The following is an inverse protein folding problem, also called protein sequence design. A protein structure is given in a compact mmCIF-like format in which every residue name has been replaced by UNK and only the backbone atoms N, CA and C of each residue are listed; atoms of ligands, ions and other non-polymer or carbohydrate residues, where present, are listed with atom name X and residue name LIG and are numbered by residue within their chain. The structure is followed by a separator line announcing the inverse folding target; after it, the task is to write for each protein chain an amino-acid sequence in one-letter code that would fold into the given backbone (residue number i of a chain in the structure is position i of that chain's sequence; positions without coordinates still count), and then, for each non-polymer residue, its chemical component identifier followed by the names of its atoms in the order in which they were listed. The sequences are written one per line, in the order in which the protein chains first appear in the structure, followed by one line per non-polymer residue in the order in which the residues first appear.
data_IF_458402601111
#
_entry.id   IF_458402601111
#
_cell.length_a   1.000
_cell.length_b   1.000
_cell.length_c   1.000
_cell.angle_alpha   90.00
_cell.angle_beta   90.00
_cell.angle_gamma   90.00
#
_symmetry.space_group_name_H-M   'P 1'
#
loop_
_entity.id
_entity.type
_entity.pdbx_description
1 polymer ?
#
# COMPACT_ATOMS: atom_id res chain seq x y z
N UNK A 1 21.57 32.57 25.64
CA UNK A 1 22.21 32.83 24.64
C UNK A 1 21.27 30.95 24.36
N UNK A 2 19.92 31.47 23.59
CA UNK A 2 19.21 30.81 22.76
C UNK A 2 19.77 29.20 22.39
N UNK A 3 18.75 28.75 22.93
CA UNK A 3 18.87 27.38 22.94
C UNK A 3 18.39 26.89 21.51
N UNK A 4 17.64 27.43 20.58
CA UNK A 4 16.90 27.61 19.45
C UNK A 4 17.98 27.63 18.69
N UNK A 5 19.69 28.53 18.20
CA UNK A 5 20.15 28.43 17.45
C UNK A 5 21.18 26.90 18.26
N UNK A 6 21.56 26.38 18.66
CA UNK A 6 21.98 25.17 19.39
C UNK A 6 21.55 23.95 18.51
N UNK A 7 20.04 23.86 18.60
CA UNK A 7 19.54 22.85 17.69
C UNK A 7 19.51 22.77 16.57
N UNK A 8 19.25 24.01 15.92
CA UNK A 8 19.55 24.35 14.20
C UNK A 8 21.05 24.14 14.14
N UNK A 9 21.87 24.43 14.86
CA UNK A 9 23.37 24.38 14.12
C UNK A 9 23.60 22.62 13.93
N UNK A 10 23.18 21.70 15.44
CA UNK A 10 23.31 20.76 15.48
C UNK A 10 22.47 19.39 14.37
N UNK A 11 21.20 19.91 14.03
CA UNK A 11 20.35 19.43 12.69
C UNK A 11 21.09 20.13 11.27
N UNK A 12 21.63 20.82 11.28
CA UNK A 12 22.29 21.25 10.23
C UNK A 12 23.63 20.56 10.08
N UNK A 13 24.62 20.22 10.96
CA UNK A 13 25.49 19.59 10.98
C UNK A 13 25.27 18.16 10.76
N UNK A 14 24.29 17.08 10.94
CA UNK A 14 24.01 16.51 10.93
C UNK A 14 23.52 16.19 9.34
N UNK A 15 22.76 17.07 8.78
CA UNK A 15 22.07 16.87 7.35
C UNK A 15 23.69 17.09 6.48
N UNK A 16 24.35 17.87 6.68
CA UNK A 16 25.89 18.21 6.31
C UNK A 16 26.68 16.65 6.54
N UNK A 17 26.96 15.71 7.42
CA UNK A 17 27.73 14.93 7.38
C UNK A 17 27.20 13.41 6.65
N UNK A 18 25.79 13.86 6.69
CA UNK A 18 24.78 12.48 5.93
C UNK A 18 25.53 13.16 4.05
N UNK A 19 25.40 13.85 3.35
CA UNK A 19 26.09 14.29 2.59
C UNK A 19 26.91 13.50 2.16
N UNK A 20 28.21 13.63 3.54
CA UNK A 20 29.45 13.83 3.05
C UNK A 20 30.19 12.10 3.72
N UNK A 21 29.11 11.44 4.14
CA UNK A 21 29.22 10.06 4.45
C UNK A 21 28.35 8.72 3.18
N UNK A 22 27.45 9.87 2.16
CA UNK A 22 27.07 9.29 1.18
C UNK A 22 28.48 9.40 0.13
N UNK A 23 29.09 10.38 -0.01
CA UNK A 23 30.17 10.22 -1.35
C UNK A 23 31.36 9.35 -1.12
N UNK A 24 31.51 9.32 0.69
CA UNK A 24 32.62 8.22 0.41
C UNK A 24 32.28 6.89 0.46
N UNK A 25 31.07 6.48 0.48
CA UNK A 25 30.71 5.08 0.26
C UNK A 25 30.31 4.00 -1.40
N UNK A 26 31.21 4.66 -2.28
CA UNK A 26 30.99 4.84 -3.56
C UNK A 26 31.40 4.30 -4.18
N UNK A 27 31.76 2.77 -4.25
CA UNK A 27 32.36 2.19 -4.75
C UNK A 27 33.09 1.01 -4.66
N UNK A 28 32.16 -0.11 -5.17
CA UNK A 28 32.85 -1.71 -4.64
C UNK A 28 32.24 -2.01 -6.24
N UNK A 29 32.91 -2.68 -7.03
CA UNK A 29 32.78 -3.45 -8.38
C UNK A 29 31.99 -4.52 -8.32
N UNK A 30 31.29 -4.87 -8.65
CA UNK A 30 29.85 -6.13 -9.34
C UNK A 30 30.73 -6.44 -10.46
N UNK A 31 31.38 -7.67 -10.63
CA UNK A 31 32.06 -8.50 -11.95
C UNK A 31 30.59 -9.11 -12.35
N UNK A 32 30.78 -9.13 -13.46
CA UNK A 32 29.31 -9.86 -13.90
C UNK A 32 30.06 -11.61 -14.07
N UNK A 33 29.39 -12.49 -13.76
CA UNK A 33 29.32 -13.84 -14.07
C UNK A 33 27.91 -14.81 -14.94
N UNK A 34 27.97 -14.87 -16.06
CA UNK A 34 27.16 -15.55 -16.81
C UNK A 34 27.52 -16.98 -16.48
N UNK A 35 26.02 -18.01 -16.15
CA UNK A 35 26.59 -19.50 -16.02
C UNK A 35 24.68 -20.11 -16.34
N UNK A 36 24.38 -20.25 -17.11
CA UNK A 36 23.35 -22.18 -17.39
C UNK A 36 22.29 -21.83 -17.33
N UNK A 37 21.47 -22.11 -17.75
CA UNK A 37 19.91 -22.17 -18.13
C UNK A 37 19.83 -23.36 -18.08
N UNK A 38 19.50 -24.21 -17.21
CA UNK A 38 18.83 -25.84 -17.75
C UNK A 38 16.94 -25.70 -17.43
N UNK A 39 16.91 -25.89 -18.60
CA UNK A 39 15.36 -26.69 -19.33
C UNK A 39 15.15 -27.82 -18.27
N UNK A 40 13.81 -27.30 -17.61
CA UNK A 40 12.91 -28.44 -16.68
C UNK A 40 11.54 -28.21 -17.78
N UNK A 41 11.15 -28.95 -18.23
CA UNK A 41 10.42 -29.18 -19.28
C UNK A 41 9.01 -29.61 -18.23
N UNK A 42 7.72 -28.64 -18.11
CA UNK A 42 6.56 -28.99 -17.69
C UNK A 42 5.56 -29.79 -18.89
N UNK A 43 5.31 -30.73 -18.33
CA UNK A 43 4.47 -32.02 -18.86
C UNK A 43 2.83 -31.36 -18.62
N UNK A 44 2.91 -31.18 -20.18
CA UNK A 44 1.19 -31.44 -20.01
C UNK A 44 0.36 -32.46 -19.92
N UNK A 45 -0.43 -32.56 -18.52
CA UNK A 45 -1.70 -33.26 -18.66
C UNK A 45 -2.55 -32.41 -18.66
N UNK A 46 -3.65 -32.93 -20.37
CA UNK A 46 -4.43 -32.38 -20.40
C UNK A 46 -6.18 -33.17 -19.75
N UNK A 47 -7.13 -32.20 -19.04
CA UNK A 47 -8.14 -33.25 -19.42
C UNK A 47 -9.25 -31.96 -19.69
N UNK A 48 -10.00 -32.26 -20.39
CA UNK A 48 -10.64 -31.60 -21.54
C UNK A 48 -11.81 -30.54 -20.52
N UNK A 49 -11.03 -29.31 -20.20
CA UNK A 49 -12.37 -27.89 -20.00
C UNK A 49 -13.37 -28.15 -21.47
N UNK A 50 -14.46 -28.09 -21.28
CA UNK A 50 -15.84 -27.66 -22.08
C UNK A 50 -15.44 -26.34 -22.71
N UNK A 51 -15.30 -25.68 -23.86
CA UNK A 51 -15.37 -24.57 -24.28
C UNK A 51 -16.80 -24.28 -24.35
N UNK A 52 -16.86 -23.38 -23.12
CA UNK A 52 -18.56 -22.35 -22.76
C UNK A 52 -18.16 -21.51 -24.09
N UNK A 53 -18.96 -20.97 -24.89
CA UNK A 53 -18.71 -19.53 -26.09
C UNK A 53 -18.58 -18.54 -24.85
N UNK A 54 -17.36 -17.85 -24.74
CA UNK A 54 -17.09 -16.61 -24.61
C UNK A 54 -18.01 -15.15 -25.31
N UNK A 55 -19.25 -15.12 -24.52
CA UNK A 55 -20.00 -14.07 -25.07
C UNK A 55 -19.84 -12.55 -24.25
N UNK A 56 -19.19 -11.55 -25.02
CA UNK A 56 -17.95 -10.56 -24.23
C UNK A 56 -19.20 -9.72 -24.12
N UNK A 57 -19.53 -9.45 -22.50
CA UNK A 57 -20.12 -7.88 -22.67
C UNK A 57 -19.76 -7.48 -21.20
N UNK A 58 -18.43 -7.37 -20.99
CA UNK A 58 -17.93 -7.28 -19.53
C UNK A 58 -16.57 -6.48 -20.35
N UNK A 59 -15.69 -5.47 -19.99
CA UNK A 59 -14.31 -4.47 -20.41
C UNK A 59 -14.08 -5.08 -19.07
N UNK A 60 -14.44 -4.90 -17.91
CA UNK A 60 -13.03 -5.58 -16.30
C UNK A 60 -13.86 -5.75 -15.88
N UNK A 61 -12.94 -6.98 -15.13
CA UNK A 61 -13.28 -7.73 -14.43
C UNK A 61 -12.69 -7.57 -12.91
N UNK A 62 -13.29 -7.55 -11.98
CA UNK A 62 -12.80 -7.21 -10.48
C UNK A 62 -12.78 -8.35 -9.47
N UNK A 63 -11.42 -9.20 -9.13
CA UNK A 63 -11.83 -10.08 -8.11
C UNK A 63 -11.19 -9.48 -7.08
N UNK A 64 -12.87 -9.67 -5.95
CA UNK A 64 -12.95 -9.45 -4.90
C UNK A 64 -13.90 -7.65 -4.56
N UNK A 65 -14.93 -8.31 -3.76
CA UNK A 65 -15.52 -6.61 -3.51
C UNK A 65 -15.31 -6.28 -1.80
N UNK A 66 -14.04 -6.32 -1.39
CA UNK A 66 -13.88 -5.21 -0.22
C UNK A 66 -13.16 -3.85 -0.53
N UNK A 67 -13.16 -2.91 0.16
CA UNK A 67 -12.96 -1.79 0.20
C UNK A 67 -12.56 -1.12 -1.17
N UNK A 68 -10.98 -1.95 -1.81
CA UNK A 68 -10.77 -1.38 -3.12
C UNK A 68 -11.68 -1.72 -4.40
N UNK A 69 -11.78 -3.21 -4.17
CA UNK A 69 -12.66 -3.70 -5.41
C UNK A 69 -14.00 -2.91 -5.52
N UNK A 70 -14.72 -2.70 -4.62
CA UNK A 70 -15.82 -2.15 -4.41
C UNK A 70 -15.73 -0.72 -4.68
N UNK A 71 -14.62 -0.22 -4.27
CA UNK A 71 -14.84 1.51 -4.62
C UNK A 71 -14.46 1.86 -5.76
N UNK A 72 -13.55 0.63 -6.64
CA UNK A 72 -13.29 0.76 -8.23
C UNK A 72 -14.35 0.37 -8.56
N UNK A 73 -14.84 -0.60 -8.60
CA UNK A 73 -16.21 -0.63 -9.46
C UNK A 73 -17.25 -0.01 -9.64
N UNK A 74 -17.38 0.97 -8.51
CA UNK A 74 -18.04 2.51 -8.80
C UNK A 74 -17.52 3.22 -9.65
N UNK A 75 -16.09 3.64 -9.41
CA UNK A 75 -15.31 4.27 -9.99
C UNK A 75 -15.46 4.07 -11.87
N UNK A 76 -14.90 2.99 -12.20
CA UNK A 76 -15.22 2.92 -13.17
C UNK A 76 -15.90 2.72 -14.03
N UNK A 77 -17.63 2.24 -13.34
CA UNK A 77 -18.61 2.57 -13.87
C UNK A 77 -19.49 3.52 -14.37
N UNK A 78 -19.19 4.94 -13.44
CA UNK A 78 -19.07 6.00 -13.51
C UNK A 78 -18.56 6.80 -14.66
N UNK A 79 -17.63 6.07 -15.16
CA UNK A 79 -16.65 6.37 -15.99
C UNK A 79 -16.76 5.83 -17.28
N UNK A 80 -18.14 4.63 -17.22
CA UNK A 80 -18.92 4.55 -18.30
C UNK A 80 -18.39 2.90 -18.44
N UNK A 81 -17.40 2.54 -18.11
CA UNK A 81 -17.45 0.60 -18.08
C UNK A 81 -18.18 -0.39 -17.98
N UNK A 82 -18.25 -1.40 -18.26
CA UNK A 82 -19.09 -2.26 -17.91
C UNK A 82 -17.91 -3.08 -17.30
N UNK A 83 -18.40 -3.35 -16.03
CA UNK A 83 -17.74 -4.42 -14.50
C UNK A 83 -18.84 -4.94 -14.40
N UNK A 84 -17.61 -6.20 -13.89
CA UNK A 84 -17.99 -7.77 -13.44
C UNK A 84 -17.05 -7.52 -12.34
N UNK A 85 -17.65 -7.86 -10.93
CA UNK A 85 -17.03 -7.79 -9.76
C UNK A 85 -17.77 -9.22 -9.06
N UNK A 86 -16.28 -10.10 -8.66
CA UNK A 86 -16.94 -11.75 -8.15
C UNK A 86 -16.12 -11.56 -6.64
N UNK A 87 -17.32 -11.51 -6.04
CA UNK A 87 -16.42 -11.69 -4.39
C UNK A 87 -17.19 -13.34 -3.95
N UNK A 88 -16.25 -13.92 -2.81
CA UNK A 88 -16.37 -15.40 -2.49
C UNK A 88 -17.68 -14.78 -1.62
N UNK A 89 -17.47 -14.24 -0.75
CA UNK A 89 -18.82 -13.88 -0.09
C UNK A 89 -20.02 -12.55 0.24
N UNK A 90 -21.11 -11.95 -0.03
CA UNK A 90 -21.34 -10.91 -0.15
C UNK A 90 -22.24 -10.68 1.06
N UNK A 91 -22.11 -11.92 1.87
CA UNK A 91 -22.85 -11.47 3.08
C UNK A 91 -21.81 -10.27 4.00
N UNK A 92 -22.24 -9.80 5.07
CA UNK A 92 -21.58 -8.29 6.00
C UNK A 92 -20.37 -9.21 6.63
N UNK A 93 -19.26 -8.88 6.08
CA UNK A 93 -17.29 -9.41 6.87
C UNK A 93 -17.82 -8.96 8.46
N UNK A 94 -17.64 -10.29 9.17
CA UNK A 94 -17.59 -9.91 10.60
C UNK A 94 -15.82 -10.02 10.85
N UNK A 95 -15.07 -9.12 10.65
CA UNK A 95 -13.64 -8.65 10.61
C UNK A 95 -13.29 -7.89 11.45
N UNK A 96 -12.32 -8.05 12.69
CA UNK A 96 -11.23 -7.01 12.98
C UNK A 96 -10.31 -5.91 12.62
N UNK A 97 -10.34 -6.29 11.30
CA UNK A 97 -9.52 -5.47 10.24
C UNK A 97 -10.57 -4.62 9.56
N UNK A 98 -9.56 -3.14 9.02
CA UNK A 98 -10.15 -2.10 8.58
C UNK A 98 -11.21 -1.00 9.47
N UNK A 99 -11.31 -0.82 10.93
CA UNK A 99 -12.13 -0.36 11.63
C UNK A 99 -12.15 1.19 11.91
N UNK A 100 -10.70 1.81 10.82
CA UNK A 100 -10.10 3.10 11.15
C UNK A 100 -10.16 3.62 9.69
N UNK A 101 -10.81 5.07 8.86
CA UNK A 101 -10.15 5.35 8.00
C UNK A 101 -9.74 6.81 8.52
N UNK A 102 -8.17 6.84 7.60
CA UNK A 102 -7.76 8.23 7.96
C UNK A 102 -8.37 9.27 7.71
N UNK A 103 -8.05 10.75 7.36
CA UNK A 103 -9.24 11.59 6.88
C UNK A 103 -8.42 11.69 5.62
N UNK A 104 -7.02 11.43 5.37
CA UNK A 104 -6.67 11.62 3.96
C UNK A 104 -7.49 10.42 3.35
N UNK A 105 -7.70 8.99 3.72
CA UNK A 105 -8.42 8.17 2.99
C UNK A 105 -10.21 8.65 2.97
N UNK A 106 -10.31 9.52 4.07
CA UNK A 106 -11.90 10.19 4.14
C UNK A 106 -11.74 11.16 2.58
N UNK A 107 -11.02 11.79 2.32
CA UNK A 107 -10.58 12.89 1.19
C UNK A 107 -10.55 11.66 -0.43
N UNK A 108 -10.42 10.58 -0.38
CA UNK A 108 -10.31 9.74 -1.00
C UNK A 108 -11.44 9.31 -1.65
N UNK A 109 -12.39 8.68 -0.54
CA UNK A 109 -13.72 8.66 -0.91
C UNK A 109 -14.26 9.61 -1.20
N UNK A 110 -14.26 11.00 -0.77
CA UNK A 110 -14.86 11.96 -1.38
C UNK A 110 -14.73 12.11 -2.85
N UNK A 111 -13.50 11.99 -3.28
CA UNK A 111 -13.37 12.07 -4.28
C UNK A 111 -13.34 11.10 -5.53
N UNK A 112 -13.88 10.14 -4.43
CA UNK A 112 -14.42 8.73 -5.99
C UNK A 112 -16.32 8.95 -5.82
N UNK A 113 -16.69 10.05 -5.06
CA UNK A 113 -17.73 10.36 -4.57
C UNK A 113 -18.97 9.11 -3.80
N UNK A 114 -17.86 8.34 -2.78
CA UNK A 114 -18.36 7.62 -2.20
C UNK A 114 -18.67 7.94 -0.26
N UNK A 115 -18.20 9.02 -0.18
CA UNK A 115 -18.22 9.87 1.09
C UNK A 115 -19.34 9.32 1.85
N UNK A 116 -20.68 9.33 1.66
CA UNK A 116 -22.15 8.49 1.95
C UNK A 116 -21.81 7.15 2.15
N UNK A 117 -21.37 6.84 2.07
CA UNK A 117 -21.70 5.53 2.31
C UNK A 117 -20.82 5.08 3.79
N UNK A 118 -20.09 6.49 4.38
CA UNK A 118 -19.75 6.81 6.20
C UNK A 118 -20.85 6.77 6.92
N UNK A 119 -22.25 6.85 6.03
CA UNK A 119 -23.02 7.61 6.78
C UNK A 119 -24.23 6.15 7.25
N UNK A 120 -25.27 6.49 8.10
CA UNK A 120 -25.74 5.50 8.44
C UNK A 120 -25.19 3.97 8.65
N UNK A 121 -24.14 4.11 9.39
CA UNK A 121 -23.43 2.82 9.79
C UNK A 121 -22.91 2.92 11.29
N UNK A 122 -23.31 4.10 11.98
CA UNK A 122 -22.71 4.26 13.59
C UNK A 122 -21.36 4.67 13.51
N UNK A 123 -21.05 5.46 12.73
CA UNK A 123 -19.38 5.61 12.27
C UNK A 123 -19.08 6.98 13.29
N UNK A 124 -17.81 6.99 13.88
CA UNK A 124 -17.51 7.78 14.72
C UNK A 124 -16.48 8.32 14.19
N UNK A 125 -16.55 9.98 14.74
CA UNK A 125 -15.99 11.10 14.15
C UNK A 125 -14.68 10.60 15.10
N UNK A 126 -13.57 10.93 13.79
CA UNK A 126 -12.02 10.81 14.82
C UNK A 126 -11.08 12.11 14.78
N UNK A 127 -10.89 12.95 15.23
CA UNK A 127 -10.55 14.18 15.34
C UNK A 127 -8.82 14.02 15.75
N UNK A 128 -8.44 13.17 16.56
CA UNK A 128 -7.31 12.89 17.23
C UNK A 128 -7.14 11.57 18.37
N UNK A 129 -5.93 11.69 18.23
CA UNK A 129 -5.53 10.14 18.89
C UNK A 129 -4.74 10.88 20.05
N UNK A 130 -4.78 9.63 21.69
CA UNK A 130 -4.23 10.41 22.88
C UNK A 130 -2.76 9.31 22.45
N UNK A 131 -1.72 9.87 22.62
CA UNK A 131 -0.37 9.14 23.25
C UNK A 131 -0.45 9.04 24.63
N UNK A 132 -0.58 7.46 25.09
CA UNK A 132 -0.10 7.70 26.43
C UNK A 132 1.30 6.85 26.68
N UNK A 133 2.16 7.24 27.34
CA UNK A 133 3.35 6.39 27.95
C UNK A 133 2.98 5.80 29.10
N UNK A 134 4.33 5.00 29.19
CA UNK A 134 4.36 4.36 30.51
C UNK A 134 4.14 5.24 31.91
N UNK A 135 4.58 6.05 32.35
CA UNK A 135 4.31 7.01 33.24
C UNK A 135 2.74 7.32 33.27
N UNK A 136 2.16 7.79 32.10
CA UNK A 136 0.60 7.89 32.24
C UNK A 136 0.26 9.50 31.82
N UNK A 137 1.54 10.20 31.33
CA UNK A 137 1.69 11.27 30.33
C UNK A 137 0.67 10.92 29.19
N UNK A 138 -0.11 12.18 28.83
CA UNK A 138 -0.73 12.13 27.80
C UNK A 138 -0.61 13.68 26.90
N UNK A 139 -0.38 13.45 25.29
CA UNK A 139 -0.22 14.21 24.36
C UNK A 139 -1.39 13.91 23.08
N UNK A 140 -1.85 14.66 22.63
CA UNK A 140 -2.79 14.69 21.77
C UNK A 140 -1.96 14.65 20.60
N UNK A 141 -2.43 13.84 19.47
CA UNK A 141 -1.91 13.60 18.50
C UNK A 141 -3.26 14.33 17.36
N UNK A 142 -3.27 15.81 16.77
CA UNK A 142 -4.74 15.90 16.49
C UNK A 142 -4.26 15.93 14.67
N UNK A 143 -5.24 15.69 13.84
CA UNK A 143 -5.53 15.71 12.33
C UNK A 143 -5.04 17.29 12.43
N UNK A 144 -4.08 18.08 11.52
CA UNK A 144 -3.87 18.55 11.10
C UNK A 144 -5.21 19.92 9.70
N UNK A 145 -5.24 21.20 9.99
CA UNK A 145 -6.56 21.79 9.51
C UNK A 145 -7.35 21.76 9.57
N UNK A 146 -8.09 20.76 11.01
CA UNK A 146 -9.57 20.38 10.91
C UNK A 146 -10.21 19.33 10.40
N UNK A 147 -9.01 18.39 9.83
CA UNK A 147 -9.27 17.50 8.96
C UNK A 147 -9.69 16.34 9.92
N UNK A 148 -10.42 15.26 9.83
CA UNK A 148 -11.21 13.92 10.23
C UNK A 148 -11.19 12.75 10.24
N UNK A 149 -10.65 11.26 10.74
CA UNK A 149 -10.96 10.19 10.55
C UNK A 149 -12.62 9.68 10.73
N UNK A 150 -12.71 8.94 10.43
CA UNK A 150 -13.96 7.91 10.83
C UNK A 150 -13.43 6.17 11.62
N UNK A 151 -14.17 6.18 12.53
CA UNK A 151 -13.94 4.70 12.79
C UNK A 151 -15.19 4.29 12.65
N UNK A 152 -15.29 2.74 12.47
CA UNK A 152 -16.65 2.18 11.89
C UNK A 152 -16.52 0.79 12.52
N UNK A 153 -17.59 -0.01 12.29
CA UNK A 153 -17.85 -1.58 12.09
C UNK A 153 -17.62 -1.71 10.30
N UNK A 154 -16.11 -2.45 10.34
CA UNK A 154 -15.55 -2.54 8.83
C UNK A 154 -16.72 -3.39 7.78
N UNK A 155 -17.88 -4.31 8.38
CA UNK A 155 -18.75 -5.17 8.06
C UNK A 155 -19.60 -4.11 7.10
N UNK A 156 -20.02 -3.46 7.77
CA UNK A 156 -20.92 -2.44 7.31
C UNK A 156 -20.72 -1.07 6.52
N UNK A 157 -19.63 -0.74 6.70
CA UNK A 157 -18.68 0.25 5.49
C UNK A 157 -18.73 -0.55 4.15
N UNK A 158 -18.09 -2.24 4.05
CA UNK A 158 -18.36 -2.38 3.08
C UNK A 158 -19.41 -3.10 2.31
N UNK A 159 -20.08 -3.28 3.37
CA UNK A 159 -21.86 -3.48 2.60
C UNK A 159 -22.55 -2.06 1.99
N UNK A 160 -21.86 -0.67 2.72
CA UNK A 160 -22.07 0.21 1.71
C UNK A 160 -21.67 0.70 0.47
N UNK A 161 -20.15 0.02 0.77
CA UNK A 161 -19.26 -0.11 -0.92
C UNK A 161 -20.44 -0.30 -1.81
N UNK A 162 -20.67 -1.88 -1.35
CA UNK A 162 -21.37 -2.82 -2.52
C UNK A 162 -22.77 -2.19 -2.72
N UNK A 163 -23.16 -2.07 -2.22
CA UNK A 163 -24.92 -1.30 -2.39
C UNK A 163 -24.94 -0.39 -3.22
N UNK A 164 -23.46 0.59 -3.16
CA UNK A 164 -23.40 1.26 -3.67
C UNK A 164 -22.86 1.64 -5.30
N UNK A 165 -21.63 0.45 -5.46
CA UNK A 165 -21.50 -0.25 -6.70
C UNK A 165 -22.89 -0.86 -7.61
N UNK A 166 -23.54 -1.79 -7.04
CA UNK A 166 -24.45 -2.28 -7.61
C UNK A 166 -25.65 -1.37 -7.79
N UNK A 167 -25.79 -0.24 -7.52
CA UNK A 167 -26.63 0.66 -7.69
C UNK A 167 -26.41 1.05 -9.70
N UNK A 168 -25.02 0.80 -9.66
CA UNK A 168 -25.35 1.11 -11.28
C UNK A 168 -25.17 0.19 -12.11
N UNK A 169 -26.14 0.70 -13.07
CA UNK A 169 -26.67 -0.37 -14.51
C UNK A 169 -25.54 -1.06 -15.00
N UNK A 170 -24.08 -0.92 -15.17
CA UNK A 170 -23.24 -1.28 -15.60
C UNK A 170 -22.55 -2.26 -14.39
N UNK A 171 -22.80 -2.36 -13.35
CA UNK A 171 -21.87 -3.37 -12.82
C UNK A 171 -23.01 -4.20 -12.30
N UNK A 172 -21.89 -5.33 -12.79
CA UNK A 172 -22.58 -7.24 -11.73
C UNK A 172 -21.80 -7.71 -11.04
N UNK A 173 -22.55 -7.40 -9.95
CA UNK A 173 -21.97 -7.81 -8.60
C UNK A 173 -22.21 -9.37 -8.48
N UNK A 174 -20.92 -10.10 -8.47
CA UNK A 174 -21.90 -12.07 -7.97
C UNK A 174 -21.14 -12.67 -7.28
N UNK A 175 -21.83 -13.15 -6.60
CA UNK A 175 -20.97 -14.46 -5.72
C UNK A 175 -20.35 -15.31 -5.84
N UNK A 176 -18.94 -15.57 -6.07
CA UNK A 176 -18.29 -16.87 -6.38
C UNK A 176 -16.83 -16.76 -6.24
N UNK A 177 -15.98 -17.44 -6.06
CA UNK A 177 -14.81 -17.48 -5.49
C UNK A 177 -13.71 -18.23 -6.79
N UNK A 178 -13.22 -17.11 -7.47
CA UNK A 178 -12.11 -16.74 -8.46
C UNK A 178 -11.00 -18.28 -7.77
N UNK A 179 -10.83 -19.05 -8.81
CA UNK A 179 -9.99 -20.11 -8.41
C UNK A 179 -8.87 -19.85 -9.31
N UNK A 180 -8.84 -19.48 -10.72
CA UNK A 180 -7.32 -18.92 -11.67
C UNK A 180 -7.83 -18.44 -12.34
N UNK A 181 -6.63 -17.61 -12.85
CA UNK A 181 -6.63 -16.50 -14.20
C UNK A 181 -6.25 -17.40 -15.34
N UNK A 182 -7.17 -16.99 -16.35
CA UNK A 182 -7.42 -17.55 -18.16
C UNK A 182 -6.54 -16.83 -18.51
N UNK A 183 -5.29 -17.40 -19.26
CA UNK A 183 -4.28 -17.00 -19.80
C UNK A 183 -4.54 -17.51 -21.32
N UNK A 184 -4.38 -16.35 -22.41
CA UNK A 184 -4.13 -16.66 -24.26
C UNK A 184 -3.00 -16.09 -24.49
N UNK A 185 -2.30 -16.78 -24.99
CA UNK A 185 -1.10 -15.89 -26.04
C UNK A 185 -0.33 -15.30 -24.89
N UNK A 186 -0.11 -15.06 -23.42
CA UNK A 186 1.55 -14.63 -22.96
C UNK A 186 0.19 -13.46 -22.19
N UNK A 187 -1.25 -13.16 -22.62
CA UNK A 187 -2.11 -12.10 -21.54
C UNK A 187 -2.94 -12.72 -20.58
N UNK A 188 -3.27 -12.28 -20.02
CA UNK A 188 -4.94 -12.53 -18.98
C UNK A 188 -6.06 -12.03 -20.09
N UNK A 189 -6.88 -12.65 -20.31
CA UNK A 189 -8.15 -12.50 -20.75
C UNK A 189 -9.30 -12.62 -19.66
N UNK A 190 -9.36 -13.27 -18.67
CA UNK A 190 -10.29 -13.42 -18.00
C UNK A 190 -10.11 -14.65 -16.38
N UNK A 191 -11.05 -15.16 -16.15
CA UNK A 191 -10.97 -15.92 -14.75
C UNK A 191 -11.77 -17.04 -14.80
N UNK A 192 -11.43 -17.86 -14.06
CA UNK A 192 -12.12 -19.37 -13.84
C UNK A 192 -12.90 -18.94 -12.67
N UNK A 193 -13.99 -19.03 -11.86
CA UNK A 193 -14.38 -19.23 -10.64
C UNK A 193 -15.85 -20.49 -10.32
N UNK A 194 -15.91 -20.41 -8.88
CA UNK A 194 -16.78 -21.23 -8.25
C UNK A 194 -18.46 -20.63 -7.90
N UNK A 195 -19.19 -20.83 -8.20
CA UNK A 195 -20.40 -20.40 -7.80
C UNK A 195 -20.40 -20.70 -6.45
N UNK A 196 -21.36 -20.64 -5.84
CA UNK A 196 -22.05 -21.14 -4.66
C UNK A 196 -22.55 -22.69 -4.46
N UNK A 197 -23.14 -22.73 -5.85
CA UNK A 197 -23.50 -24.28 -5.76
C UNK A 197 -22.30 -24.63 -6.50
N UNK A 198 -21.12 -24.99 -6.39
CA UNK A 198 -19.99 -25.89 -6.34
C UNK A 198 -19.76 -25.36 -8.44
N UNK A 199 -20.16 -24.90 -9.05
CA UNK A 199 -20.22 -25.22 -10.93
C UNK A 199 -18.98 -24.19 -11.03
N UNK A 200 -17.99 -24.76 -11.76
CA UNK A 200 -17.36 -23.88 -12.46
C UNK A 200 -17.94 -23.20 -13.94
N UNK A 201 -17.45 -22.01 -13.72
CA UNK A 201 -17.77 -20.75 -14.50
C UNK A 201 -16.71 -20.02 -15.42
N UNK A 202 -16.29 -19.60 -16.43
CA UNK A 202 -15.29 -18.77 -16.85
C UNK A 202 -16.14 -17.34 -16.96
N UNK A 203 -15.45 -16.21 -17.09
CA UNK A 203 -15.79 -14.86 -17.05
C UNK A 203 -14.65 -14.35 -17.99
N UNK A 204 -14.81 -13.87 -19.12
CA UNK A 204 -13.88 -13.39 -19.89
C UNK A 204 -13.98 -11.55 -19.98
N UNK A 205 -12.90 -10.47 -20.01
CA UNK A 205 -12.79 -9.35 -20.05
C UNK A 205 -11.15 -8.78 -20.22
N UNK A 206 -11.19 -7.60 -21.06
CA UNK A 206 -9.93 -6.91 -21.64
C UNK A 206 -9.13 -7.04 -20.30
N UNK A 207 -9.63 -6.73 -19.33
CA UNK A 207 -8.91 -6.15 -18.04
C UNK A 207 -9.34 -7.02 -16.66
N UNK A 208 -8.58 -7.59 -16.09
CA UNK A 208 -8.71 -8.51 -14.86
C UNK A 208 -8.20 -7.49 -13.88
N UNK A 209 -8.27 -7.10 -12.52
CA UNK A 209 -8.10 -6.25 -11.74
C UNK A 209 -8.60 -7.22 -10.67
N UNK A 210 -6.90 -7.80 -9.95
CA UNK A 210 -7.51 -8.16 -8.39
C UNK A 210 -7.22 -7.92 -7.30
N UNK A 211 -8.39 -7.99 -6.63
CA UNK A 211 -7.98 -7.29 -5.35
C UNK A 211 -9.01 -8.24 -4.10
N UNK A 212 -8.56 -9.40 -3.94
CA UNK A 212 -8.93 -10.17 -3.05
C UNK A 212 -7.63 -10.21 -1.65
N UNK A 213 -7.04 -9.37 -1.54
CA UNK A 213 -6.88 -8.97 -0.16
C UNK A 213 -5.62 -9.52 0.33
N UNK A 214 -5.26 -9.41 1.83
CA UNK A 214 -4.40 -9.67 2.10
C UNK A 214 -4.03 -11.65 2.24
N UNK A 215 -4.57 -12.65 1.95
CA UNK A 215 -4.70 -14.03 1.72
C UNK A 215 -5.22 -14.05 0.09
N UNK A 216 -4.87 -13.54 -0.75
CA UNK A 216 -4.82 -13.94 -1.76
C UNK A 216 -4.16 -14.60 -2.83
N UNK A 217 -4.72 -15.68 -3.45
CA UNK A 217 -4.34 -16.88 -3.70
C UNK A 217 -3.82 -16.56 -5.46
N UNK A 218 -3.88 -15.65 -6.60
CA UNK A 218 -4.00 -15.16 -7.27
C UNK A 218 -2.47 -14.51 -7.49
N UNK A 219 -1.37 -13.97 -6.06
CA UNK A 219 -0.89 -13.42 -5.81
C UNK A 219 0.36 -13.96 -6.13
N UNK A 220 0.40 -15.41 -6.41
CA UNK A 220 1.65 -15.90 -6.76
C UNK A 220 2.15 -15.97 -8.14
N UNK A 221 1.08 -15.94 -8.83
CA UNK A 221 0.91 -15.90 -9.97
C UNK A 221 1.25 -14.37 -10.82
N UNK A 222 1.04 -13.37 -10.24
CA UNK A 222 1.40 -11.59 -10.34
C UNK A 222 2.49 -11.26 -9.93
N UNK A 223 3.11 -11.89 -8.63
CA UNK A 223 3.88 -11.37 -7.57
C UNK A 223 5.36 -12.55 -7.16
N UNK A 224 6.31 -12.19 -7.48
CA UNK A 224 7.26 -13.14 -7.09
C UNK A 224 7.21 -13.01 -5.01
N UNK A 225 6.68 -14.41 -4.66
CA UNK A 225 6.82 -14.31 -3.07
C UNK A 225 8.02 -14.33 -2.42
N UNK A 226 8.00 -13.48 -1.12
CA UNK A 226 8.98 -13.65 0.60
C UNK A 226 8.75 -14.32 1.13
N UNK A 227 8.01 -15.62 1.16
CA UNK A 227 7.44 -16.57 2.09
C UNK A 227 8.17 -17.91 2.01
N UNK A 228 8.88 -18.44 2.68
CA UNK A 228 9.88 -19.50 3.26
C UNK A 228 8.53 -20.84 2.92
N UNK A 229 8.38 -21.42 1.64
CA UNK A 229 7.18 -23.06 1.98
C UNK A 229 7.10 -23.68 3.48
N UNK A 230 8.44 -23.60 4.26
CA UNK A 230 8.15 -24.84 5.58
C UNK A 230 7.82 -23.58 6.52
N UNK A 231 7.08 -22.05 6.34
CA UNK A 231 6.46 -22.18 7.58
C UNK A 231 5.20 -21.91 7.57
N UNK A 232 4.49 -22.10 6.25
CA UNK A 232 2.68 -22.43 5.51
C UNK A 232 1.99 -23.15 6.72
N UNK A 233 2.36 -24.51 7.11
CA UNK A 233 1.29 -25.10 7.82
C UNK A 233 0.96 -24.75 9.29
N UNK A 234 2.61 -24.53 9.49
CA UNK A 234 2.48 -24.24 11.61
C UNK A 234 1.92 -23.12 11.09
N UNK A 235 1.78 -22.25 10.36
CA UNK A 235 1.15 -20.68 10.41
C UNK A 235 -0.63 -21.42 10.82
N UNK A 236 -1.27 -21.95 9.78
CA UNK A 236 -2.15 -22.40 9.58
C UNK A 236 -3.08 -22.94 10.96
N UNK A 237 -1.79 -24.33 11.13
CA UNK A 237 -2.28 -24.69 12.64
C UNK A 237 -2.34 -23.97 13.73
N UNK A 238 -1.89 -22.80 13.86
CA UNK A 238 -1.95 -22.08 15.05
C UNK A 238 -2.87 -20.72 15.41
N UNK A 239 -4.04 -20.28 13.90
CA UNK A 239 -5.03 -19.75 13.89
C UNK A 239 -5.96 -20.90 14.30
N UNK A 240 -6.00 -21.98 13.70
CA UNK A 240 -7.08 -23.10 14.53
C UNK A 240 -7.40 -23.33 16.01
N UNK A 241 -6.52 -23.17 16.79
CA UNK A 241 -6.55 -23.73 18.05
C UNK A 241 -7.35 -22.24 19.02
N UNK A 242 -8.06 -21.70 18.30
CA UNK A 242 -8.41 -20.25 19.09
C UNK A 242 -9.53 -20.36 19.91
N UNK A 243 -9.47 -19.24 21.02
CA UNK A 243 -10.34 -18.60 21.78
C UNK A 243 -10.20 -16.89 21.38
N UNK A 244 -9.29 -16.66 20.85
CA UNK A 244 -8.74 -14.91 20.68
C UNK A 244 -8.98 -15.01 18.90
N UNK A 245 -9.50 -13.90 18.54
CA UNK A 245 -9.46 -13.16 16.99
C UNK A 245 -7.73 -12.76 16.58
N UNK A 246 -7.09 -13.56 16.08
CA UNK A 246 -5.67 -12.97 14.96
C UNK A 246 -5.43 -12.73 14.34
N UNK A 247 -4.87 -12.01 13.99
CA UNK A 247 -4.45 -11.47 12.11
C UNK A 247 -3.45 -11.31 11.96
N UNK A 248 -2.41 -12.19 10.97
CA UNK A 248 -1.54 -12.04 10.67
C UNK A 248 -1.02 -10.06 10.32
N UNK A 249 -0.09 -9.70 11.09
CA UNK A 249 0.64 -8.42 10.57
C UNK A 249 1.55 -8.51 9.48
N UNK A 250 1.38 -8.29 8.22
CA UNK A 250 2.46 -8.83 7.00
C UNK A 250 3.11 -7.45 6.62
N UNK A 251 4.43 -7.05 6.32
CA UNK A 251 4.95 -6.64 5.68
C UNK A 251 5.10 -6.98 4.17
N UNK A 252 4.86 -6.48 3.05
CA UNK A 252 5.37 -6.67 2.03
C UNK A 252 5.25 -5.47 0.41
N UNK A 253 6.18 -5.16 0.09
CA UNK A 253 6.76 -4.13 -0.93
C UNK A 253 5.88 -4.28 -2.05
N UNK A 254 5.22 -3.01 -2.45
CA UNK A 254 5.10 -3.60 -4.06
C UNK A 254 6.21 -3.79 -5.25
N UNK A 255 6.30 -4.96 -5.43
CA UNK A 255 7.32 -5.43 -6.41
C UNK A 255 6.61 -6.33 -7.74
N UNK A 256 5.45 -5.60 -8.67
CA UNK A 256 4.69 -6.16 -9.43
C UNK A 256 5.03 -6.57 -10.84
N UNK A 257 4.93 -7.75 -11.21
CA UNK A 257 5.23 -8.39 -12.29
C UNK A 257 4.15 -7.89 -13.85
N UNK A 258 5.16 -6.90 -14.73
CA UNK A 258 4.37 -6.55 -15.58
C UNK A 258 3.48 -7.64 -16.34
N UNK A 259 2.20 -7.99 -16.37
CA UNK A 259 1.31 -9.20 -16.77
C UNK A 259 0.23 -8.40 -17.61
N UNK A 260 0.47 -8.56 -18.98
CA UNK A 260 -0.81 -8.03 -19.75
C UNK A 260 -1.99 -8.31 -19.44
N UNK A 261 -3.17 -7.51 -19.62
CA UNK A 261 -4.38 -7.92 -18.90
C UNK A 261 -4.65 -8.06 -17.59
N UNK A 262 -3.66 -8.19 -16.90
CA UNK A 262 -3.88 -8.34 -15.64
C UNK A 262 -3.14 -6.98 -14.28
N UNK A 263 -3.78 -6.49 -13.32
CA UNK A 263 -3.51 -5.90 -12.30
C UNK A 263 -3.54 -5.93 -10.88
N UNK A 264 -2.67 -5.79 -10.34
CA UNK A 264 -2.98 -5.96 -8.56
C UNK A 264 -3.30 -4.23 -7.81
N UNK A 265 -3.67 -4.42 -7.00
CA UNK A 265 -3.74 -3.26 -6.23
C UNK A 265 -4.52 -3.77 -4.54
N UNK A 266 -4.64 -2.27 -3.93
CA UNK A 266 -4.72 -2.75 -1.83
C UNK A 266 -3.44 -4.03 -1.71
N UNK A 267 -3.84 -4.29 -0.86
CA UNK A 267 -2.97 -5.45 0.13
C UNK A 267 -2.73 -6.66 -0.60
N UNK A 268 -3.59 -6.74 -1.57
CA UNK A 268 -3.13 -7.99 -2.72
C UNK A 268 -1.73 -7.58 -3.43
N UNK A 269 -1.17 -6.48 -3.55
CA UNK A 269 -0.27 -5.32 -4.15
C UNK A 269 0.85 -5.44 -3.47
N UNK A 270 0.08 -4.96 -2.21
CA UNK A 270 1.32 -3.61 -1.22
C UNK A 270 1.00 -3.60 0.33
N UNK A 271 1.30 -4.67 1.59
CA UNK A 271 1.14 -4.73 2.50
C UNK A 271 1.99 -3.56 3.38
N UNK A 272 1.82 -3.26 4.32
CA UNK A 272 2.29 -2.48 5.87
C UNK A 272 1.69 -2.71 7.00
N UNK A 273 2.51 -2.30 7.86
CA UNK A 273 2.06 -2.38 9.20
C UNK A 273 0.90 -1.85 9.75
N UNK A 274 -0.04 -2.82 10.37
CA UNK A 274 -1.27 -2.21 10.68
C UNK A 274 -1.23 -1.40 11.96
N UNK A 275 -0.23 -0.71 12.74
CA UNK A 275 0.17 0.20 13.66
C UNK A 275 -0.62 1.49 13.31
N UNK A 276 -0.20 1.65 12.15
CA UNK A 276 -0.99 3.17 11.90
C UNK A 276 -2.08 3.55 11.10
N UNK A 277 -3.10 2.17 10.85
CA UNK A 277 -3.96 2.36 10.26
C UNK A 277 -4.42 2.36 8.51
N UNK A 278 -2.91 2.75 7.84
CA UNK A 278 -3.10 3.48 6.99
C UNK A 278 -3.66 2.84 5.25
N UNK A 279 -4.01 1.93 5.67
CA UNK A 279 -4.42 0.33 4.87
C UNK A 279 -4.97 0.80 3.78
N UNK A 280 -6.56 1.11 4.10
CA UNK A 280 -7.32 1.80 3.15
C UNK A 280 -7.40 3.17 2.86
N UNK A 281 -6.43 4.00 3.10
CA UNK A 281 -5.90 4.93 2.67
C UNK A 281 -4.89 4.84 1.65
N UNK A 282 -4.07 4.03 1.79
CA UNK A 282 -3.23 3.72 0.57
C UNK A 282 -4.12 2.97 -0.25
N UNK A 283 -5.23 1.83 -0.46
CA UNK A 283 -6.07 1.48 -1.25
C UNK A 283 -6.59 2.20 -1.54
N UNK A 284 -7.69 3.66 -1.22
CA UNK A 284 -8.18 4.33 -1.80
C UNK A 284 -7.43 5.68 -2.87
N UNK A 285 -6.17 5.60 -2.15
CA UNK A 285 -5.53 6.52 -2.87
C UNK A 285 -5.17 5.65 -4.42
N UNK A 286 -4.70 4.70 -4.31
CA UNK A 286 -4.81 3.45 -5.39
C UNK A 286 -5.80 3.50 -6.24
N UNK A 287 -7.02 3.15 -6.16
CA UNK A 287 -8.40 3.68 -6.67
C UNK A 287 -8.42 5.09 -7.11
N UNK A 288 -7.92 6.12 -6.77
CA UNK A 288 -8.15 7.53 -7.26
C UNK A 288 -6.89 6.99 -8.48
N UNK A 289 -5.72 7.02 -8.17
CA UNK A 289 -5.00 7.10 -8.72
C UNK A 289 -4.77 6.09 -10.27
N UNK A 290 -5.57 5.39 -10.23
CA UNK A 290 -5.82 4.14 -11.29
C UNK A 290 -7.42 4.26 -12.04
N UNK A 291 -8.05 5.21 -11.43
CA UNK A 291 -9.37 5.45 -12.12
C UNK A 291 -8.42 6.50 -13.17
N UNK A 292 -8.06 7.81 -12.79
CA UNK A 292 -7.71 8.94 -13.46
C UNK A 292 -6.47 8.19 -14.57
N UNK A 293 -5.77 7.30 -14.29
CA UNK A 293 -5.20 6.73 -15.65
C UNK A 293 -5.97 6.02 -16.71
N UNK A 294 -6.92 5.19 -16.11
CA UNK A 294 -7.43 4.52 -16.78
C UNK A 294 -8.93 5.25 -17.51
N UNK A 295 -9.00 6.33 -17.03
CA UNK A 295 -10.64 7.34 -18.09
C UNK A 295 -9.92 7.99 -19.03
N UNK A 296 -8.65 8.23 -19.31
CA UNK A 296 -8.24 8.55 -20.95
C UNK A 296 -8.53 7.42 -22.02
N UNK A 297 -8.33 6.30 -21.66
CA UNK A 297 -8.52 4.87 -21.92
C UNK A 297 -9.81 4.80 -22.92
N UNK A 298 -10.29 4.98 -23.80
CA UNK A 298 -11.15 4.68 -24.71
C UNK A 298 -11.83 2.81 -25.36
N UNK A 299 -10.33 2.16 -25.18
CA UNK A 299 -10.37 0.83 -25.53
C UNK A 299 -9.18 0.05 -24.82
N UNK A 300 -9.62 -0.92 -23.92
CA UNK A 300 -8.84 -1.67 -22.85
C UNK A 300 -8.55 -2.83 -23.94
N UNK A 301 -8.50 -3.45 -25.34
CA UNK A 301 -8.43 -4.57 -25.98
C UNK A 301 -6.78 -4.55 -26.33
N UNK A 302 -5.99 -3.77 -25.95
CA UNK A 302 -4.59 -4.03 -26.28
C UNK A 302 -3.89 -4.20 -25.13
N UNK A 303 -4.20 -5.50 -24.49
CA UNK A 303 -3.19 -5.62 -22.78
C UNK A 303 -1.82 -4.91 -22.95
N UNK A 304 -1.19 -5.99 -24.19
CA UNK A 304 0.47 -5.02 -23.70
C UNK A 304 0.61 -3.90 -23.69
N UNK A 305 0.18 -2.67 -24.25
CA UNK A 305 0.22 -1.53 -24.80
C UNK A 305 -0.10 -0.67 -23.47
N UNK A 306 -1.33 -1.12 -22.46
CA UNK A 306 -1.97 -1.02 -21.51
C UNK A 306 -1.38 -1.50 -20.14
N UNK A 307 -0.97 -2.37 -20.29
CA UNK A 307 0.32 -2.86 -18.97
C UNK A 307 1.33 -1.97 -19.47
N UNK A 308 1.90 -1.60 -20.21
CA UNK A 308 3.05 -0.54 -20.82
C UNK A 308 2.72 0.94 -20.07
N UNK A 309 1.80 1.37 -20.52
CA UNK A 309 0.84 2.35 -20.03
C UNK A 309 1.13 2.53 -18.52
N UNK A 310 0.12 1.49 -18.04
CA UNK A 310 0.21 1.14 -16.26
C UNK A 310 1.10 1.29 -15.77
N UNK A 311 2.35 1.26 -15.91
CA UNK A 311 3.80 0.83 -15.33
C UNK A 311 3.77 2.57 -14.89
N UNK A 312 3.26 3.61 -15.36
CA UNK A 312 3.46 4.74 -14.69
C UNK A 312 2.20 4.96 -12.93
N UNK A 313 1.39 4.21 -13.04
CA UNK A 313 0.84 3.83 -11.67
C UNK A 313 1.63 3.50 -10.61
N UNK A 314 2.63 2.47 -10.83
CA UNK A 314 3.94 2.22 -9.93
C UNK A 314 4.68 3.24 -9.64
N UNK A 315 4.94 4.27 -10.20
CA UNK A 315 5.61 5.45 -9.88
C UNK A 315 5.16 6.55 -9.41
N UNK A 316 3.90 6.78 -9.81
CA UNK A 316 3.07 7.64 -9.04
C UNK A 316 2.77 7.69 -7.86
N UNK A 317 2.48 6.13 -7.27
CA UNK A 317 2.24 6.09 -5.92
C UNK A 317 3.18 6.31 -5.45
N UNK A 318 4.71 6.10 -5.32
CA UNK A 318 5.83 5.81 -4.79
C UNK A 318 5.54 6.90 -3.63
N UNK A 319 5.61 8.21 -3.63
CA UNK A 319 5.92 8.85 -2.98
C UNK A 319 4.34 8.81 -1.14
N UNK A 320 3.59 8.78 -2.27
CA UNK A 320 2.59 8.32 -0.74
C UNK A 320 3.09 7.07 -0.44
N UNK A 321 2.79 6.17 -0.64
CA UNK A 321 3.15 4.59 -0.30
C UNK A 321 4.16 4.45 0.84
N UNK A 322 5.44 5.07 0.13
CA UNK A 322 6.68 5.04 0.94
C UNK A 322 6.15 5.95 2.09
N UNK A 323 5.64 7.28 2.05
CA UNK A 323 5.75 7.84 3.59
C UNK A 323 5.04 6.72 4.62
N UNK A 324 4.03 6.57 3.85
CA UNK A 324 2.60 5.29 5.23
C UNK A 324 3.64 4.35 5.56
N UNK A 325 4.31 3.62 4.43
CA UNK A 325 4.94 2.34 4.51
C UNK A 325 5.73 2.70 5.69
N UNK A 326 7.23 3.76 5.35
CA UNK A 326 8.13 3.77 6.33
C UNK A 326 7.70 3.97 7.67
N UNK A 327 6.67 5.32 7.92
CA UNK A 327 6.71 5.54 8.71
C UNK A 327 5.69 4.20 9.75
N UNK A 328 4.62 3.44 9.63
CA UNK A 328 3.71 2.17 9.65
C UNK A 328 5.35 1.42 10.36
N UNK A 329 6.42 1.21 9.78
CA UNK A 329 7.29 0.58 9.78
C UNK A 329 8.41 0.60 11.04
N UNK A 330 8.94 1.91 11.05
CA UNK A 330 9.55 3.07 11.93
C UNK A 330 8.82 2.87 13.43
N UNK A 331 7.40 3.29 13.69
CA UNK A 331 6.58 3.00 14.70
C UNK A 331 6.18 1.76 15.05
N UNK A 332 6.13 0.64 14.37
CA UNK A 332 6.58 -1.13 15.22
C UNK A 332 7.89 -0.88 15.58
N UNK A 333 8.87 -0.75 15.09
CA UNK A 333 10.18 -1.03 15.57
C UNK A 333 10.45 -0.57 16.32
N UNK A 334 9.90 1.14 16.68
CA UNK A 334 9.57 1.79 18.15
C UNK A 334 9.69 1.42 19.57
N UNK A 335 8.01 0.92 18.41
CA UNK A 335 7.09 0.52 19.73
C UNK A 335 7.01 -0.68 20.05
N UNK A 336 7.40 -1.95 19.71
CA UNK A 336 7.88 -3.21 19.91
C UNK A 336 9.29 -3.84 20.32
N UNK A 337 10.69 -3.09 20.36
CA UNK A 337 11.30 -3.15 21.03
C UNK A 337 11.14 -3.24 22.37
N UNK A 338 12.46 -4.21 22.88
CA UNK A 338 12.54 -4.30 24.00
C UNK A 338 13.24 -3.40 24.83
N UNK A 339 12.66 -3.07 26.07
CA UNK A 339 13.32 -2.11 27.31
C UNK A 339 14.32 -2.53 28.04
N UNK A 340 14.76 -3.42 27.56
CA UNK A 340 16.22 -3.94 28.14
C UNK A 340 17.46 -3.02 27.75
N UNK A 341 17.27 -2.54 26.39
CA UNK A 341 17.99 -1.92 25.37
C UNK A 341 17.82 -0.37 26.17
N UNK A 342 19.08 0.57 26.61
CA UNK A 342 18.93 1.61 26.65
C UNK A 342 19.02 2.56 25.56
N UNK A 343 19.01 2.33 24.36
CA UNK A 343 19.00 3.02 23.08
C UNK A 343 17.87 3.02 22.76
N UNK A 344 17.00 1.97 22.33
CA UNK A 344 15.72 1.80 22.34
C UNK A 344 14.40 2.30 23.14
N UNK A 345 14.73 2.50 24.65
CA UNK A 345 13.76 2.80 25.88
C UNK A 345 14.41 4.62 25.29
N UNK A 346 15.18 4.39 25.27
CA UNK A 346 15.41 6.41 24.73
C UNK A 346 14.78 6.76 23.63
N UNK A 347 14.80 5.78 22.40
CA UNK A 347 13.92 6.16 21.00
C UNK A 347 12.37 5.90 21.56
N UNK A 348 11.37 5.59 22.27
CA UNK A 348 10.30 5.52 22.48
C UNK A 348 10.20 6.63 23.54
N UNK A 349 10.78 7.01 24.23
CA UNK A 349 11.03 8.55 25.18
C UNK A 349 11.15 9.45 24.29
N UNK A 350 11.80 9.52 23.22
CA UNK A 350 12.29 10.72 22.41
C UNK A 350 10.89 10.75 21.29
N UNK A 351 10.46 9.63 20.74
CA UNK A 351 9.59 10.12 20.37
C UNK A 351 8.16 10.62 20.99
N UNK A 352 7.83 10.24 22.14
CA UNK A 352 6.66 10.57 22.91
C UNK A 352 6.54 12.10 23.44
N UNK A 353 8.23 12.79 23.36
CA UNK A 353 8.47 13.79 24.23
C UNK A 353 8.49 14.83 22.64
N UNK A 354 8.82 14.26 21.33
CA UNK A 354 8.53 14.72 20.15
C UNK A 354 7.24 14.95 20.11
N UNK A 355 6.41 14.26 20.00
CA UNK A 355 5.21 14.07 19.86
C UNK A 355 4.26 15.66 20.71
N UNK A 356 4.85 15.70 22.14
CA UNK A 356 4.53 16.14 22.98
C UNK A 356 5.04 17.30 22.42
N UNK A 357 5.73 17.99 21.80
CA UNK A 357 6.12 19.27 21.45
C UNK A 357 5.04 20.26 20.47
N UNK A 358 4.07 19.15 20.14
CA UNK A 358 3.12 19.95 19.48
C UNK A 358 3.09 20.51 18.24
N UNK A 359 2.33 21.01 17.15
CA UNK A 359 2.69 21.92 15.97
C UNK A 359 2.88 20.93 15.14
N UNK A 360 4.19 21.26 14.11
CA UNK A 360 4.95 21.24 12.85
C UNK A 360 5.35 19.19 13.56
N UNK A 361 5.85 19.31 14.67
CA UNK A 361 6.94 17.98 15.51
C UNK A 361 5.32 16.89 15.84
N UNK A 362 3.86 17.04 15.70
CA UNK A 362 3.41 16.56 16.19
C UNK A 362 1.96 15.81 15.05
N UNK A 363 1.38 17.85 14.13
CA UNK A 363 0.54 17.78 13.33
C UNK A 363 1.46 17.44 12.10
N UNK A 364 2.41 17.53 11.54
CA UNK A 364 3.63 17.32 10.47
C UNK A 364 3.34 15.35 10.30
N UNK A 365 3.73 15.16 11.11
CA UNK A 365 3.88 13.52 11.63
C UNK A 365 2.64 12.72 11.11
N UNK A 366 1.68 13.64 12.07
CA UNK A 366 -0.37 12.69 11.54
C UNK A 366 -0.59 13.38 10.42
N UNK A 367 -0.18 14.18 9.86
CA UNK A 367 -0.06 14.50 8.13
C UNK A 367 0.06 13.57 7.40
N UNK A 368 1.74 12.93 7.48
CA UNK A 368 2.55 11.97 6.91
C UNK A 368 1.42 10.33 7.15
N UNK A 369 1.02 10.02 8.16
CA UNK A 369 0.58 8.87 8.71
C UNK A 369 -0.80 9.10 8.17
N UNK A 370 -1.49 9.74 8.43
CA UNK A 370 -3.09 10.25 7.35
C UNK A 370 -2.87 9.78 6.22
N UNK A 371 -1.96 10.46 5.58
CA UNK A 371 -2.47 10.73 4.16
C UNK A 371 -2.49 11.86 3.11
N UNK A 372 -2.74 12.89 4.18
CA UNK A 372 -3.04 14.49 3.71
C UNK A 372 -2.32 14.97 3.64
N UNK A 373 -0.59 14.61 3.87
CA UNK A 373 0.39 15.21 2.96
C UNK A 373 1.33 14.08 2.97
N UNK A 374 1.56 13.93 2.24
CA UNK A 374 2.32 12.54 2.19
C UNK A 374 3.85 12.82 1.70
N UNK A 375 4.35 13.50 2.10
CA UNK A 375 5.49 14.00 1.35
C UNK A 375 6.98 13.72 1.68
N UNK A 376 7.68 12.75 0.60
CA UNK A 376 9.22 12.22 1.47
C UNK A 376 9.99 13.13 1.98
N UNK A 377 10.21 14.34 1.69
CA UNK A 377 10.65 15.09 2.10
C UNK A 377 10.69 15.55 3.39
N UNK A 378 9.06 16.09 4.10
CA UNK A 378 8.90 16.34 5.36
C UNK A 378 8.98 14.79 5.91
N UNK A 379 8.52 13.63 5.50
CA UNK A 379 9.21 12.56 6.37
C UNK A 379 10.60 12.36 7.05
N UNK A 380 11.76 12.90 5.99
CA UNK A 380 13.07 12.55 5.83
C UNK A 380 13.27 13.70 7.24
N UNK A 381 12.71 14.48 6.93
CA UNK A 381 12.82 15.70 8.33
C UNK A 381 12.25 15.59 9.67
N UNK A 382 11.26 14.76 9.52
CA UNK A 382 10.62 14.37 11.02
C UNK A 382 11.85 13.44 11.52
N UNK A 383 12.18 12.19 10.40
CA UNK A 383 13.01 11.23 11.26
C UNK A 383 14.28 11.35 11.62
N UNK A 384 15.12 12.91 10.99
CA UNK A 384 16.42 13.21 11.27
C UNK A 384 15.64 14.46 12.50
N UNK A 385 14.44 15.07 12.62
CA UNK A 385 14.51 15.92 13.93
C UNK A 385 14.29 15.17 15.01
N UNK A 386 13.74 14.29 14.74
CA UNK A 386 13.00 13.21 16.04
C UNK A 386 14.61 12.37 16.45
N UNK A 387 16.10 11.80 15.48
CA UNK A 387 17.06 11.09 16.14
C UNK A 387 17.87 12.58 16.61
N UNK A 388 17.97 13.50 16.26
CA UNK A 388 18.75 15.11 16.77
C UNK A 388 17.58 15.16 18.22
N UNK A 389 16.50 15.35 18.09
CA UNK A 389 15.97 15.25 19.48
C UNK A 389 16.37 14.22 20.67
N UNK A 390 16.82 13.06 20.23
CA UNK A 390 16.81 11.61 20.82
C UNK A 390 18.70 12.19 21.74
N UNK A 391 19.09 12.25 20.38
CA UNK A 391 20.83 12.59 20.66
C UNK A 391 21.08 13.86 21.95
N UNK A 392 20.34 14.80 21.46
CA UNK A 392 19.97 16.05 21.88
C UNK A 392 19.96 16.13 23.65
N UNK A 393 18.38 14.67 23.84
CA UNK A 393 18.19 14.31 25.25
C UNK A 393 19.37 13.67 26.12
N UNK A 394 19.90 12.64 25.17
CA UNK A 394 21.01 12.34 25.67
C UNK A 394 21.93 13.01 26.42
N UNK A 395 22.91 13.84 25.49
CA UNK A 395 24.45 14.37 25.47
C UNK A 395 23.61 15.79 26.63
N UNK A 396 22.42 16.49 26.84
CA UNK A 396 22.28 17.70 27.77
C UNK A 396 22.51 16.78 29.00
N UNK A 397 22.37 18.42 29.77
CA UNK A 397 23.52 19.42 29.76
C UNK A 397 24.93 18.94 29.42
N UNK A 398 25.34 17.54 29.70
CA UNK A 398 26.47 17.21 29.65
C UNK A 398 26.68 15.88 29.16
N UNK A 399 27.98 16.17 28.16
CA UNK A 399 27.93 14.40 27.19
C UNK A 399 28.81 13.33 28.72
N UNK A 400 28.83 12.28 28.92
CA UNK A 400 29.20 11.34 29.46
C UNK A 400 29.76 10.16 28.48
N UNK A 401 30.70 9.50 28.71
CA UNK A 401 30.87 8.67 28.04
C UNK A 401 30.02 7.57 27.64
N UNK A 402 29.68 6.95 28.80
CA UNK A 402 28.13 6.41 28.72
C UNK A 402 27.37 7.18 27.54
N UNK A 403 26.55 7.74 27.56
CA UNK A 403 25.23 8.81 27.26
C UNK A 403 26.22 9.21 26.28
N UNK A 404 27.47 9.04 25.20
CA UNK A 404 27.62 9.09 24.18
C UNK A 404 28.25 8.08 23.43
N UNK A 405 27.94 7.16 24.09
CA UNK A 405 28.39 5.52 23.39
C UNK A 405 26.11 5.42 23.10
N UNK A 406 25.43 5.52 24.35
CA UNK A 406 24.40 5.39 23.49
C UNK A 406 23.71 6.06 22.66
N UNK A 407 24.12 7.09 22.68
CA UNK A 407 23.92 7.84 21.29
C UNK A 407 24.20 7.49 19.79
N UNK A 408 25.59 7.36 19.97
CA UNK A 408 25.87 6.98 18.63
C UNK A 408 25.22 5.27 18.63
N UNK A 409 25.13 4.58 19.23
CA UNK A 409 24.17 3.14 19.57
C UNK A 409 22.79 3.57 19.02
N UNK A 410 22.09 4.64 19.22
CA UNK A 410 21.08 4.99 18.73
C UNK A 410 20.76 5.74 17.15
N UNK A 411 21.94 5.71 16.58
CA UNK A 411 22.57 6.77 15.47
C UNK A 411 22.47 5.08 14.37
N UNK A 412 23.32 4.36 15.21
CA UNK A 412 23.52 3.49 14.64
C UNK A 412 21.80 2.83 13.87
N UNK A 413 20.95 2.37 15.42
CA UNK A 413 20.10 1.65 15.25
C UNK A 413 18.84 2.49 14.10
N UNK A 414 19.27 3.89 14.23
CA UNK A 414 18.12 4.61 13.17
C UNK A 414 18.19 4.39 11.99
N UNK A 415 19.69 4.58 11.61
CA UNK A 415 20.36 4.19 10.30
C UNK A 415 20.20 2.83 9.70
N UNK A 416 20.26 1.77 10.17
CA UNK A 416 19.63 0.34 10.76
C UNK A 416 18.47 0.30 9.60
N UNK A 417 17.32 1.23 10.61
CA UNK A 417 15.57 1.09 10.21
C UNK A 417 15.89 1.97 8.73
N UNK A 418 15.93 3.25 8.65
CA UNK A 418 15.24 3.91 7.41
C UNK A 418 16.03 3.48 6.56
N UNK A 419 17.08 3.07 6.10
CA UNK A 419 18.12 2.51 4.65
C UNK A 419 17.59 1.50 4.25
N UNK A 420 17.55 0.74 5.31
CA UNK A 420 16.26 -0.83 4.05
C UNK A 420 15.06 -0.51 3.48
N UNK A 421 14.48 0.49 3.85
CA UNK A 421 13.34 0.48 3.65
C UNK A 421 13.26 1.58 2.35
N UNK A 422 14.13 2.68 2.64
CA UNK A 422 14.60 3.82 1.55
C UNK A 422 15.19 2.60 0.52
N UNK A 423 15.94 1.62 0.52
CA UNK A 423 16.44 0.69 -0.82
C UNK A 423 15.54 0.10 -1.35
N UNK A 424 14.37 -0.86 -0.31
CA UNK A 424 13.37 -1.37 -0.90
C UNK A 424 12.36 -0.41 -1.79
N UNK A 425 12.06 0.36 -1.66
CA UNK A 425 10.79 1.37 -1.98
C UNK A 425 11.45 2.12 -3.30
N UNK A 426 13.08 2.35 -3.05
CA UNK A 426 13.96 2.60 -4.48
C UNK A 426 13.77 4.81 -4.68
N UNK A 427 14.90 5.03 -3.42
CA UNK A 427 15.15 6.20 -3.40
C UNK A 427 15.00 7.13 -4.76
N UNK A 428 15.02 7.08 -6.21
CA UNK A 428 14.96 7.81 -7.56
C UNK A 428 13.26 8.03 -7.72
N UNK A 429 12.71 6.67 -7.65
CA UNK A 429 11.92 7.01 -7.77
C UNK A 429 10.68 7.38 -6.75
N UNK A 430 11.13 7.59 -5.43
CA UNK A 430 10.51 8.08 -4.26
C UNK A 430 10.33 9.65 -4.39
N UNK A 431 11.58 10.39 -4.77
CA UNK A 431 12.39 11.86 -3.97
C UNK A 431 12.32 12.14 -5.92
N UNK A 432 12.22 11.51 -6.87
CA UNK A 432 12.20 12.13 -8.44
C UNK A 432 11.39 11.80 -9.11
N UNK A 433 10.23 11.66 -8.73
CA UNK A 433 9.47 10.53 -9.41
C UNK A 433 9.82 10.74 -11.39
N UNK A 434 9.59 12.47 -11.40
CA UNK A 434 9.70 13.13 -12.87
C UNK A 434 11.12 12.41 -13.46
N UNK A 435 11.70 12.18 -13.14
CA UNK A 435 13.41 11.52 -13.65
C UNK A 435 13.32 9.93 -13.86
N UNK A 436 12.09 9.47 -13.59
CA UNK A 436 11.40 8.09 -14.60
C UNK A 436 11.18 7.93 -15.65
N UNK A 437 11.10 7.41 -16.88
CA UNK A 437 10.74 7.50 -18.28
C UNK A 437 8.85 7.06 -17.81
N UNK A 438 8.99 6.31 -17.36
CA UNK A 438 7.13 5.49 -16.93
C UNK A 438 6.48 6.95 -16.44
N UNK A 439 7.36 7.98 -15.69
CA UNK A 439 6.34 8.99 -15.35
C UNK A 439 5.70 9.86 -16.28
N UNK A 440 5.95 10.06 -17.45
CA UNK A 440 5.73 10.36 -18.69
C UNK A 440 4.87 10.04 -20.00
N UNK A 441 4.66 8.60 -19.24
CA UNK A 441 4.20 7.91 -20.68
C UNK A 441 2.79 8.00 -20.66
N UNK A 442 2.56 8.46 -22.07
CA UNK A 442 0.90 9.02 -22.38
C UNK A 442 -0.22 7.64 -22.82
N UNK A 443 -1.19 8.01 -22.73
CA UNK A 443 -2.25 6.92 -23.59
C UNK A 443 -1.65 6.46 -24.60
N UNK A 444 -2.05 5.30 -25.10
CA UNK A 444 -1.92 4.26 -26.50
C UNK A 444 -2.57 5.25 -27.10
N UNK A 445 -1.67 5.27 -28.76
CA UNK A 445 -2.55 5.96 -29.25
C UNK A 445 -3.35 4.96 -30.43
N UNK A 446 -4.55 5.34 -30.49
CA UNK A 446 -5.12 3.98 -31.96
C UNK A 446 -4.08 4.49 -33.25
N UNK A 447 -4.15 3.01 -33.31
CA UNK A 447 -3.98 3.22 -34.63
C UNK A 447 -4.95 2.89 -35.80
N UNK A 448 -5.38 4.38 -36.10
CA UNK A 448 -6.59 4.29 -36.83
C UNK A 448 -5.81 3.65 -37.98
N UNK A 449 -6.83 2.43 -38.37
CA UNK A 449 -6.26 1.74 -39.42
C UNK A 449 -6.10 2.42 -40.80
N UNK A 450 -5.17 2.18 -41.53
CA UNK A 450 -4.89 2.96 -42.66
C UNK A 450 -5.93 1.88 -43.80
N UNK A 451 -6.97 2.73 -43.99
CA UNK A 451 -8.15 1.96 -45.09
C UNK A 451 -6.78 2.63 -45.95
N UNK A 452 -6.04 1.84 -46.76
CA UNK A 452 -5.35 2.07 -48.19
C UNK A 452 -6.70 1.57 -48.91
N UNK A 453 -7.30 2.89 -49.24
CA UNK A 453 -8.22 3.19 -50.54
C UNK A 453 -7.36 2.62 -51.72
N UNK A 454 -7.64 1.63 -52.11
CA UNK A 454 -6.98 0.53 -53.55
C UNK A 454 -7.92 1.68 -54.48
N UNK A 455 -7.04 2.14 -55.07
CA UNK A 455 -7.59 2.41 -56.87
C UNK A 455 -6.17 2.65 -57.73
#
# INVERSE_FOLDING_TARGET
MDSKHIFGGVVAAFLFGFVVLYSSRGRENIKASEKNRSKKTLKSSGNGVCRSNFAGNTDVIIVGAGVAGSALAYALAKDGWRVQVIERDLAEPDRIVGELLHAGGCLKLAALGLEDCLDGIDSQIVLSFAAINKDGKRTAISYPSNASGRSFHNGRFIQKLREKAASLPNVKLEQGTVTSLVEENGSIKGVLYKTKAGQELAASASLTIVCDGCFSNLRRNLCNPKMPPELYNAFICAIDKGNIRTMPNRIMSASPYPTPGAFLIGDSLNMRHAVTGGGMTVGLSDVVLLRDLLRPLNDLSNAASICKYLESFYILRKPTAFAINTLASTLHIVFSSSDQDPSRKEMKEAFFNYLSLGGVFSEGLMALLSGLNPDPLSLVFHCFAMLAYAVGRLLLPFPTPKRMCIAAKLILVGSGIIFPILKAEGIRATFFPATKPAYYRTPPVQSTGDKETGK
#
